data_IF_937007891195
#
_entry.id   IF_937007891195
#
_cell.length_a   1.000
_cell.length_b   1.000
_cell.length_c   1.000
_cell.angle_alpha   90.00
_cell.angle_beta   90.00
_cell.angle_gamma   90.00
#
_symmetry.space_group_name_H-M   'P 1'
#
loop_
_entity.id
_entity.type
_entity.pdbx_description
1 polymer ?
#
# COMPACT_ATOMS: atom_id res chain seq x y z
N UNK A 1 6.94 9.88 -32.67
CA UNK A 1 6.56 8.22 -32.00
C UNK A 1 6.40 8.92 -30.59
N UNK A 2 4.83 8.41 -30.21
CA UNK A 2 4.59 8.46 -28.64
C UNK A 2 5.80 7.62 -27.98
N UNK A 3 5.33 7.85 -26.34
CA UNK A 3 6.25 7.53 -25.63
C UNK A 3 6.50 6.11 -24.85
N UNK A 4 4.86 5.68 -25.25
CA UNK A 4 4.60 4.18 -25.26
C UNK A 4 4.61 3.70 -26.47
N UNK A 5 4.83 4.24 -27.19
CA UNK A 5 5.28 3.11 -28.71
C UNK A 5 7.26 3.17 -28.60
N UNK A 6 7.52 4.33 -28.45
CA UNK A 6 9.29 4.04 -27.91
C UNK A 6 9.62 3.12 -26.69
N UNK A 7 9.12 3.43 -25.85
CA UNK A 7 8.88 2.41 -24.58
C UNK A 7 8.81 1.26 -24.87
N UNK A 8 7.70 0.44 -25.86
CA UNK A 8 7.43 -0.76 -26.24
C UNK A 8 8.51 -1.36 -27.08
N UNK A 9 9.12 -0.80 -28.28
CA UNK A 9 9.94 -0.94 -28.65
C UNK A 9 10.92 -1.38 -28.15
N UNK A 10 11.76 -0.45 -26.97
CA UNK A 10 12.93 -0.63 -26.51
C UNK A 10 12.79 -1.43 -25.30
N UNK A 11 11.57 -1.93 -24.71
CA UNK A 11 11.55 -3.25 -23.63
C UNK A 11 11.54 -4.60 -24.71
N UNK A 12 11.09 -4.45 -26.11
CA UNK A 12 11.07 -5.23 -26.74
C UNK A 12 12.33 -5.46 -27.39
N UNK A 13 13.25 -4.67 -27.81
CA UNK A 13 14.73 -5.01 -28.08
C UNK A 13 15.37 -5.29 -26.95
N UNK A 14 14.97 -4.80 -25.60
CA UNK A 14 15.68 -5.16 -24.45
C UNK A 14 15.42 -6.73 -23.89
N UNK A 15 14.41 -7.01 -23.98
CA UNK A 15 13.70 -8.46 -23.74
C UNK A 15 14.75 -9.20 -24.82
N UNK A 16 15.07 -9.12 -25.94
CA UNK A 16 16.19 -9.60 -26.78
C UNK A 16 17.04 -9.59 -26.99
N UNK A 17 17.75 -8.83 -26.17
CA UNK A 17 19.04 -8.24 -25.59
C UNK A 17 19.69 -9.12 -24.56
N UNK A 18 18.86 -8.66 -23.01
CA UNK A 18 19.02 -9.22 -22.48
C UNK A 18 18.49 -10.36 -21.98
N UNK A 19 17.98 -11.42 -22.45
CA UNK A 19 17.75 -12.61 -22.10
C UNK A 19 18.84 -13.53 -21.94
N UNK A 20 20.29 -13.11 -21.96
CA UNK A 20 21.08 -13.58 -22.01
C UNK A 20 21.60 -13.16 -20.01
N UNK A 21 20.80 -12.88 -18.84
CA UNK A 21 20.44 -12.61 -18.15
C UNK A 21 19.35 -12.90 -16.82
N UNK A 22 19.43 -14.42 -16.76
CA UNK A 22 17.74 -15.51 -15.90
C UNK A 22 18.68 -15.34 -14.79
N UNK A 23 17.90 -14.26 -13.99
CA UNK A 23 18.67 -14.17 -12.46
C UNK A 23 17.53 -15.16 -11.78
N UNK A 24 18.28 -16.29 -10.74
CA UNK A 24 17.31 -17.10 -9.93
C UNK A 24 17.83 -16.83 -8.80
N UNK A 25 16.17 -17.03 -7.90
CA UNK A 25 16.30 -16.30 -6.67
C UNK A 25 17.08 -17.49 -5.78
N UNK A 26 18.03 -16.92 -4.98
CA UNK A 26 18.40 -18.24 -4.10
C UNK A 26 18.33 -17.78 -2.44
N UNK A 27 17.38 -18.55 -2.22
CA UNK A 27 17.21 -18.36 -0.44
C UNK A 27 17.68 -19.22 0.31
N UNK A 28 17.75 -20.58 -0.26
CA UNK A 28 18.34 -21.90 0.48
C UNK A 28 19.96 -21.93 0.29
N UNK A 29 20.45 -23.47 0.68
CA UNK A 29 21.84 -23.86 0.02
C UNK A 29 22.78 -22.80 -0.11
N UNK A 30 23.05 -21.96 0.68
CA UNK A 30 24.00 -20.90 1.13
C UNK A 30 24.86 -20.51 2.13
N UNK A 31 25.34 -20.43 2.51
CA UNK A 31 26.05 -19.56 3.72
C UNK A 31 25.52 -18.39 4.25
N UNK A 32 24.56 -17.68 3.16
CA UNK A 32 23.19 -16.44 3.40
C UNK A 32 21.96 -16.77 3.56
N UNK A 33 21.80 -17.63 3.49
CA UNK A 33 20.63 -18.25 3.26
C UNK A 33 19.97 -18.55 4.15
N UNK A 34 18.28 -19.05 4.50
CA UNK A 34 17.56 -19.39 5.50
C UNK A 34 17.48 -20.52 5.46
N UNK A 35 17.84 -21.18 6.63
CA UNK A 35 17.39 -22.59 7.16
C UNK A 35 16.40 -23.09 7.20
N UNK A 36 15.65 -24.48 7.14
CA UNK A 36 14.40 -24.89 6.91
C UNK A 36 13.62 -24.22 8.65
N UNK A 37 13.83 -24.54 9.72
CA UNK A 37 13.37 -23.57 11.07
C UNK A 37 13.18 -22.38 10.50
N UNK A 38 14.12 -21.41 9.91
CA UNK A 38 13.91 -20.01 9.59
C UNK A 38 12.58 -19.78 8.67
N UNK A 39 12.65 -20.48 7.67
CA UNK A 39 11.51 -20.38 6.56
C UNK A 39 10.28 -20.46 7.22
N UNK A 40 10.15 -21.80 8.09
CA UNK A 40 8.93 -22.37 8.96
C UNK A 40 8.37 -21.18 9.38
N UNK A 41 9.51 -20.18 10.46
CA UNK A 41 8.85 -19.80 11.25
C UNK A 41 8.59 -18.18 10.50
N UNK A 42 9.40 -17.72 9.32
CA UNK A 42 9.14 -16.53 8.39
C UNK A 42 7.32 -17.09 7.59
N UNK A 43 7.53 -18.26 7.18
CA UNK A 43 6.21 -18.41 6.76
C UNK A 43 4.67 -18.73 8.04
N UNK A 44 4.89 -19.05 8.84
CA UNK A 44 4.22 -18.79 10.32
C UNK A 44 3.70 -17.51 10.53
N UNK A 45 4.69 -16.57 10.85
CA UNK A 45 4.76 -15.09 11.34
C UNK A 45 3.97 -14.45 10.04
N UNK A 46 4.43 -14.35 9.06
CA UNK A 46 3.03 -13.70 7.68
C UNK A 46 2.06 -14.45 7.64
N UNK A 47 1.61 -15.69 7.77
CA UNK A 47 0.12 -16.18 7.41
C UNK A 47 -1.15 -15.90 9.11
N UNK A 48 -0.08 -15.91 10.17
CA UNK A 48 -0.82 -15.48 11.19
C UNK A 48 -0.79 -13.99 11.41
N UNK A 49 0.08 -13.01 11.06
CA UNK A 49 -0.37 -11.67 10.71
C UNK A 49 -1.08 -11.47 10.22
N UNK A 50 -1.41 -11.66 9.03
CA UNK A 50 -2.34 -11.96 7.71
C UNK A 50 -4.12 -12.29 8.35
N UNK A 51 -3.74 -13.21 9.43
CA UNK A 51 -4.99 -14.21 9.80
C UNK A 51 -5.63 -15.23 9.25
N UNK A 52 -4.69 -15.25 7.71
CA UNK A 52 -4.74 -16.47 7.09
C UNK A 52 -4.43 -18.11 7.37
N UNK A 53 -4.58 -18.23 8.85
CA UNK A 53 -4.57 -19.33 9.28
C UNK A 53 -5.42 -20.78 8.99
N UNK A 54 -6.54 -20.15 8.21
CA UNK A 54 -7.89 -21.86 7.77
C UNK A 54 -8.31 -21.08 6.74
N UNK A 55 -9.47 -21.85 5.77
CA UNK A 55 -9.87 -21.23 4.75
C UNK A 55 -9.02 -21.15 3.62
N UNK A 56 -8.08 -21.86 3.24
CA UNK A 56 -7.17 -21.33 2.19
C UNK A 56 -7.74 -21.40 0.99
N UNK A 57 -7.59 -20.69 -0.16
CA UNK A 57 -8.37 -20.33 -1.55
C UNK A 57 -7.02 -21.72 -2.36
N UNK A 58 -7.43 -21.38 -3.24
CA UNK A 58 -7.51 -22.85 -4.47
C UNK A 58 -5.87 -21.35 -4.82
N UNK A 59 -6.08 -20.43 -5.20
CA UNK A 59 -5.11 -19.43 -5.38
C UNK A 59 -4.94 -18.21 -4.23
N UNK A 60 -3.81 -17.71 -3.86
CA UNK A 60 -3.17 -17.27 -2.62
C UNK A 60 -2.30 -16.22 -3.60
N UNK A 61 -2.58 -15.08 -3.71
CA UNK A 61 -1.80 -14.34 -4.64
C UNK A 61 -0.86 -12.78 -3.51
N UNK A 62 0.57 -13.34 -3.62
CA UNK A 62 1.21 -12.46 -2.79
C UNK A 62 1.63 -10.84 -3.48
N UNK A 63 0.96 -9.66 -3.26
CA UNK A 63 1.30 -8.70 -4.36
C UNK A 63 1.93 -7.90 -3.63
N UNK A 64 3.45 -8.08 -3.90
CA UNK A 64 4.44 -7.03 -3.74
C UNK A 64 4.43 -5.54 -4.59
N UNK A 65 4.51 -4.62 -3.84
CA UNK A 65 4.23 -3.44 -4.80
C UNK A 65 5.88 -2.88 -4.75
N UNK A 66 5.38 -1.70 -5.64
CA UNK A 66 6.57 -0.73 -6.04
C UNK A 66 5.87 0.22 -7.35
N UNK A 67 6.97 1.28 -8.04
CA UNK A 67 6.48 2.45 -8.93
C UNK A 67 7.72 2.65 -9.54
N UNK A 68 7.57 2.50 -11.10
CA UNK A 68 8.55 3.13 -11.84
C UNK A 68 7.85 4.13 -12.54
N UNK A 69 8.75 5.14 -12.15
CA UNK A 69 8.28 6.37 -13.57
C UNK A 69 9.61 6.49 -14.20
N UNK A 70 10.31 6.81 -15.08
CA UNK A 70 11.19 7.68 -16.13
C UNK A 70 11.30 9.10 -15.42
N UNK A 71 12.98 9.25 -14.91
CA UNK A 71 13.25 10.22 -15.01
C UNK A 71 12.94 10.75 -14.01
N UNK A 72 13.01 9.99 -12.43
CA UNK A 72 12.75 10.76 -11.12
C UNK A 72 13.82 10.41 -10.55
N UNK A 73 14.12 11.41 -9.98
CA UNK A 73 15.44 11.47 -8.81
C UNK A 73 14.93 11.36 -7.22
N UNK A 74 13.50 11.28 -7.33
CA UNK A 74 12.78 10.72 -6.17
C UNK A 74 12.20 9.36 -6.42
N UNK A 75 12.60 8.94 -7.21
CA UNK A 75 11.87 6.95 -7.06
C UNK A 75 11.55 6.42 -6.11
N UNK A 76 12.31 6.53 -5.40
CA UNK A 76 12.75 5.68 -3.84
C UNK A 76 10.95 6.26 -2.86
N UNK A 77 10.90 7.64 -3.35
CA UNK A 77 9.85 8.01 -2.68
C UNK A 77 8.45 7.48 -2.84
N UNK A 78 8.46 6.89 -4.08
CA UNK A 78 7.00 6.11 -5.01
C UNK A 78 7.36 4.58 -4.59
N UNK A 79 8.28 4.19 -4.44
CA UNK A 79 8.47 2.73 -4.22
C UNK A 79 7.68 2.42 -2.27
N UNK A 80 7.90 1.52 -1.45
CA UNK A 80 7.13 1.30 -0.16
C UNK A 80 8.25 1.78 0.90
N UNK A 81 7.26 2.84 1.34
CA UNK A 81 7.88 3.60 2.41
C UNK A 81 8.06 2.13 3.80
N UNK A 82 7.42 1.52 3.91
CA UNK A 82 7.76 0.54 4.89
C UNK A 82 9.14 -0.47 4.69
N UNK A 83 9.35 -0.12 3.24
CA UNK A 83 10.83 -0.84 2.47
C UNK A 83 11.95 0.24 2.91
N UNK A 84 12.06 1.46 3.20
CA UNK A 84 12.81 2.70 3.20
C UNK A 84 12.96 2.87 1.14
N UNK A 85 11.74 2.45 0.45
CA UNK A 85 11.35 2.71 -1.02
C UNK A 85 12.52 1.24 -2.12
N UNK A 86 12.56 0.58 -1.67
CA UNK A 86 12.18 -1.21 -2.01
C UNK A 86 11.07 -1.54 -2.63
N UNK A 87 11.78 -2.07 -3.58
CA UNK A 87 9.93 -3.03 -4.38
C UNK A 87 9.57 -3.93 -4.06
N UNK A 88 8.60 -4.51 -3.80
CA UNK A 88 8.10 -5.68 -2.83
C UNK A 88 8.00 -6.77 -4.29
N UNK A 89 8.46 -6.85 -5.19
CA UNK A 89 7.94 -7.87 -6.00
C UNK A 89 8.82 -8.88 -5.15
N UNK A 90 10.16 -9.23 -4.98
CA UNK A 90 11.06 -9.86 -5.13
C UNK A 90 10.72 -10.70 -3.09
N UNK A 91 10.19 -9.66 -2.53
CA UNK A 91 9.65 -10.89 -1.13
C UNK A 91 8.31 -10.83 -1.18
N UNK A 92 7.13 -10.89 -2.41
CA UNK A 92 6.30 -11.27 -2.70
C UNK A 92 6.72 -13.02 -3.31
N UNK A 93 7.46 -12.55 -4.33
CA UNK A 93 8.56 -13.77 -4.91
C UNK A 93 8.79 -15.15 -4.04
N UNK A 94 9.62 -14.69 -2.94
CA UNK A 94 10.50 -15.28 -1.93
C UNK A 94 9.47 -16.43 -1.24
N UNK A 95 8.06 -15.06 -0.65
CA UNK A 95 7.30 -15.95 0.25
C UNK A 95 6.31 -16.74 -0.15
N UNK A 96 5.58 -16.81 -1.87
CA UNK A 96 5.07 -17.83 -2.14
C UNK A 96 6.26 -18.90 -2.81
N UNK A 97 7.32 -18.30 -2.89
CA UNK A 97 8.36 -20.35 -3.11
C UNK A 97 8.18 -20.61 -1.92
N UNK A 98 8.48 -20.02 -0.81
CA UNK A 98 8.48 -20.71 0.75
C UNK A 98 7.13 -21.56 1.03
N UNK A 99 6.24 -20.85 1.16
CA UNK A 99 4.68 -21.22 1.22
C UNK A 99 4.26 -22.88 0.38
N UNK A 100 5.29 -22.25 -0.59
CA UNK A 100 4.45 -23.62 -1.60
C UNK A 100 5.73 -25.24 -1.34
N UNK A 101 6.61 -24.59 -0.38
CA UNK A 101 7.79 -25.77 -0.53
C UNK A 101 6.51 -26.89 0.58
N UNK A 102 6.85 -28.11 -0.04
CA UNK A 102 6.53 -29.43 1.03
C UNK A 102 7.17 -29.58 2.53
N UNK A 103 8.22 -29.05 2.61
CA UNK A 103 8.89 -29.29 4.06
C UNK A 103 8.40 -27.99 5.09
N UNK A 104 7.74 -26.85 4.88
CA UNK A 104 7.37 -25.68 5.18
C UNK A 104 6.21 -25.76 5.61
N UNK A 105 5.42 -26.43 4.68
CA UNK A 105 3.93 -26.96 5.01
C UNK A 105 3.81 -27.97 5.81
N UNK A 106 4.85 -29.15 6.49
CA UNK A 106 4.46 -29.60 7.20
C UNK A 106 5.04 -29.36 8.65
N UNK A 107 6.31 -28.34 8.39
CA UNK A 107 6.20 -27.86 9.55
C UNK A 107 5.53 -26.77 10.52
N UNK A 108 4.74 -26.15 8.97
CA UNK A 108 3.46 -25.46 9.19
C UNK A 108 2.43 -26.10 9.83
N UNK A 109 1.93 -27.39 10.10
CA UNK A 109 1.19 -28.04 10.28
C UNK A 109 1.24 -28.54 11.42
N UNK A 110 2.77 -28.58 12.62
CA UNK A 110 3.03 -28.41 13.52
C UNK A 110 2.74 -27.73 13.81
N UNK A 111 2.94 -26.27 13.74
CA UNK A 111 2.35 -24.98 14.07
C UNK A 111 0.75 -24.91 13.62
N UNK A 112 0.10 -25.92 13.72
CA UNK A 112 -1.54 -25.61 13.53
C UNK A 112 -2.05 -25.42 12.19
N UNK A 113 -1.26 -24.76 11.29
CA UNK A 113 -1.83 -23.98 9.87
C UNK A 113 -1.89 -25.33 8.92
N UNK A 114 -2.48 -25.25 7.86
CA UNK A 114 -2.74 -27.02 7.56
C UNK A 114 -3.07 -25.94 6.30
N UNK A 115 -2.30 -26.02 5.16
CA UNK A 115 -2.30 -25.53 3.46
C UNK A 115 -2.83 -27.15 3.05
N UNK A 116 -4.15 -26.36 2.21
CA UNK A 116 -4.43 -27.39 1.40
C UNK A 116 -2.99 -28.28 0.07
N UNK A 117 -3.23 -29.18 -0.30
CA UNK A 117 -2.32 -29.63 -1.67
C UNK A 117 -2.50 -28.99 -2.57
N UNK A 118 -3.68 -28.41 -3.01
CA UNK A 118 -4.50 -27.73 -4.28
C UNK A 118 -4.01 -25.92 -3.75
N UNK A 119 -4.13 -25.39 -2.85
CA UNK A 119 -3.67 -24.44 -2.43
C UNK A 119 -2.32 -23.88 -3.19
N UNK A 120 -2.43 -22.76 -4.36
CA UNK A 120 -1.07 -22.70 -4.56
C UNK A 120 -0.80 -20.79 -4.44
N UNK A 121 0.43 -21.00 -4.01
CA UNK A 121 0.80 -19.51 -3.64
C UNK A 121 1.63 -18.97 -4.90
N UNK A 122 0.98 -17.32 -4.84
CA UNK A 122 1.62 -16.74 -6.55
C UNK A 122 2.20 -15.89 -6.02
N UNK A 123 3.78 -15.49 -6.41
CA UNK A 123 4.31 -14.02 -5.96
C UNK A 123 4.02 -13.10 -6.89
N UNK A 124 3.68 -12.04 -6.80
CA UNK A 124 3.25 -10.99 -7.91
C UNK A 124 3.75 -9.53 -7.90
N UNK A 125 4.01 -8.62 -8.82
CA UNK A 125 4.35 -7.11 -8.29
C UNK A 125 3.47 -6.75 -8.97
N UNK A 126 3.17 -5.21 -8.61
CA UNK A 126 2.02 -4.24 -8.43
C UNK A 126 2.58 -3.22 -9.18
N UNK A 127 3.20 -2.39 -9.83
CA UNK A 127 3.64 -1.42 -10.31
C UNK A 127 2.28 -0.40 -9.75
N UNK A 128 2.47 0.19 -9.22
CA UNK A 128 1.05 1.15 -8.57
C UNK A 128 1.39 2.23 -9.56
N UNK A 129 2.28 2.73 -10.06
CA UNK A 129 2.41 4.07 -11.42
C UNK A 129 1.32 3.49 -12.07
N UNK A 130 2.05 2.47 -13.14
CA UNK A 130 1.46 1.81 -14.48
C UNK A 130 0.24 1.49 -14.19
N UNK A 131 -0.24 0.68 -12.91
CA UNK A 131 -1.52 -0.37 -12.91
C UNK A 131 -1.10 -1.50 -13.09
N UNK A 132 0.23 -1.86 -13.53
CA UNK A 132 0.30 -3.59 -14.41
C UNK A 132 0.39 -4.32 -13.27
N UNK A 133 0.61 -5.42 -13.20
CA UNK A 133 0.29 -6.70 -12.48
C UNK A 133 1.74 -7.14 -12.90
N UNK A 134 3.08 -7.80 -12.95
CA UNK A 134 3.64 -9.14 -13.02
C UNK A 134 3.78 -10.39 -12.58
N UNK A 135 3.58 -11.35 -12.93
CA UNK A 135 3.28 -12.61 -11.92
C UNK A 135 4.67 -13.53 -12.13
N UNK A 136 5.23 -14.06 -10.54
CA UNK A 136 6.25 -14.96 -11.04
C UNK A 136 6.50 -16.53 -10.76
N UNK A 137 6.73 -17.28 -11.03
CA UNK A 137 6.74 -18.86 -10.72
C UNK A 137 5.17 -19.14 -11.58
N UNK A 138 4.58 -18.65 -12.04
CA UNK A 138 3.22 -19.59 -12.00
C UNK A 138 3.06 -20.99 -12.90
N UNK A 139 2.86 -21.71 -12.23
CA UNK A 139 3.12 -23.53 -12.78
C UNK A 139 2.11 -23.63 -14.18
N UNK A 140 2.61 -24.28 -15.11
CA UNK A 140 2.34 -24.06 -16.83
C UNK A 140 0.50 -24.83 -15.87
N UNK A 141 1.05 -25.80 -15.64
CA UNK A 141 -0.48 -26.57 -15.29
C UNK A 141 -2.11 -25.79 -14.93
N UNK A 142 -1.65 -24.30 -14.37
CA UNK A 142 -2.71 -23.63 -13.68
C UNK A 142 -2.98 -22.69 -14.81
N UNK A 143 -2.35 -22.38 -15.92
CA UNK A 143 -2.69 -21.33 -16.80
C UNK A 143 -4.02 -21.02 -17.24
N UNK A 144 -4.68 -22.00 -17.77
CA UNK A 144 -6.19 -21.86 -18.25
C UNK A 144 -6.68 -21.12 -16.77
N UNK A 145 -6.54 -21.98 -15.81
CA UNK A 145 -7.40 -21.52 -14.41
C UNK A 145 -6.98 -20.06 -13.79
N UNK A 146 -6.14 -19.87 -14.12
CA UNK A 146 -5.00 -18.72 -13.72
C UNK A 146 -5.66 -17.60 -14.45
N UNK A 147 -6.16 -17.52 -15.62
CA UNK A 147 -6.34 -16.63 -16.61
C UNK A 147 -7.58 -15.69 -16.34
N UNK A 148 -8.51 -16.78 -15.30
CA UNK A 148 -9.69 -15.95 -14.92
C UNK A 148 -9.18 -15.11 -13.83
N UNK A 149 -9.00 -14.99 -13.12
CA UNK A 149 -8.11 -14.42 -11.78
C UNK A 149 -7.15 -13.35 -12.31
N UNK A 150 -5.93 -13.63 -13.81
CA UNK A 150 -5.70 -12.22 -14.00
C UNK A 150 -6.41 -11.80 -14.91
N UNK A 151 -7.78 -11.99 -15.14
CA UNK A 151 -8.33 -10.83 -16.22
C UNK A 151 -9.40 -10.34 -14.95
N UNK A 152 -9.92 -10.91 -13.33
CA UNK A 152 -10.52 -9.78 -12.46
C UNK A 152 -9.28 -8.90 -12.09
N UNK A 153 -8.38 -9.63 -11.44
CA UNK A 153 -7.05 -8.71 -11.22
C UNK A 153 -6.84 -7.34 -12.27
N UNK A 154 -7.02 -7.53 -13.64
CA UNK A 154 -6.74 -6.76 -14.98
C UNK A 154 -8.17 -5.48 -14.70
N UNK A 155 -9.08 -5.77 -14.23
CA UNK A 155 -10.28 -5.13 -14.44
C UNK A 155 -10.30 -4.06 -12.94
N UNK A 156 -9.65 -4.73 -11.89
CA UNK A 156 -9.38 -3.98 -10.86
C UNK A 156 -8.60 -3.08 -10.17
N UNK A 157 -7.08 -3.23 -11.59
CA UNK A 157 -6.07 -2.02 -11.49
C UNK A 157 -6.58 -1.13 -12.74
N UNK A 158 -7.72 -1.18 -13.53
CA UNK A 158 -8.48 -0.94 -14.37
C UNK A 158 -9.16 0.52 -13.85
N UNK A 159 -10.05 0.05 -12.81
CA UNK A 159 -10.92 0.89 -11.77
C UNK A 159 -10.21 1.34 -10.96
N UNK A 160 -9.24 0.83 -10.99
CA UNK A 160 -7.87 1.73 -9.64
C UNK A 160 -7.31 3.10 -10.80
N UNK A 161 -7.24 2.49 -11.72
CA UNK A 161 -6.61 3.93 -12.65
C UNK A 161 -7.79 4.50 -13.05
N UNK A 162 -8.75 4.29 -13.48
CA UNK A 162 -9.39 5.61 -12.94
C UNK A 162 -10.39 6.11 -11.98
N UNK A 163 -10.19 5.89 -10.47
CA UNK A 163 -10.09 6.65 -9.63
C UNK A 163 -8.72 7.72 -9.33
N UNK A 164 -7.28 7.13 -9.14
CA UNK A 164 -6.14 7.95 -9.98
C UNK A 164 -6.39 8.76 -10.56
N UNK A 165 -6.83 8.66 -11.44
CA UNK A 165 -6.62 9.52 -12.95
C UNK A 165 -7.95 10.95 -12.58
N UNK A 166 -8.68 10.95 -11.58
CA UNK A 166 -9.70 11.83 -11.61
C UNK A 166 -8.96 12.95 -10.80
N UNK A 167 -7.59 13.16 -10.38
CA UNK A 167 -6.68 13.76 -9.88
C UNK A 167 -5.92 14.28 -10.62
N UNK A 168 -5.45 13.67 -12.10
CA UNK A 168 -4.73 14.18 -13.21
C UNK A 168 -5.38 15.41 -13.98
N UNK A 169 -5.33 17.11 -13.68
CA UNK A 169 -5.34 17.80 -14.17
C UNK A 169 -5.62 17.78 -16.17
N UNK A 170 -4.78 16.95 -16.36
CA UNK A 170 -4.49 16.73 -17.96
C UNK A 170 -5.46 15.59 -18.57
N UNK A 171 -6.13 14.75 -17.79
CA UNK A 171 -7.52 13.61 -17.97
C UNK A 171 -8.70 14.54 -17.92
N UNK A 172 -9.60 14.08 -19.13
CA UNK A 172 -10.78 14.45 -19.27
C UNK A 172 -11.94 13.36 -18.02
N UNK A 173 -12.78 13.72 -17.80
CA UNK A 173 -13.54 12.84 -17.19
C UNK A 173 -14.63 12.02 -18.31
N UNK A 174 -15.48 11.24 -17.64
CA UNK A 174 -16.63 10.74 -18.80
C UNK A 174 -15.74 9.42 -19.41
N UNK A 175 -14.71 8.96 -18.93
CA UNK A 175 -13.79 7.66 -20.16
C UNK A 175 -13.72 6.43 -19.71
N UNK A 176 -13.82 5.54 -20.22
CA UNK A 176 -13.84 4.06 -20.10
C UNK A 176 -12.66 3.46 -19.03
N UNK A 177 -12.50 2.63 -17.95
CA UNK A 177 -11.35 2.13 -17.33
C UNK A 177 -10.08 1.78 -17.80
N UNK A 178 -10.26 1.59 -19.63
CA UNK A 178 -8.90 0.75 -20.25
C UNK A 178 -8.30 2.00 -20.62
N UNK A 179 -9.26 3.58 -21.49
CA UNK A 179 -8.77 4.76 -21.39
C UNK A 179 -8.00 5.18 -19.95
N UNK A 180 -8.46 5.28 -18.86
CA UNK A 180 -7.49 5.52 -17.96
C UNK A 180 -6.48 4.53 -17.72
N UNK A 181 -6.83 3.53 -17.25
CA UNK A 181 -5.44 2.66 -17.23
C UNK A 181 -4.19 2.65 -18.43
N UNK A 182 -4.76 3.18 -19.72
CA UNK A 182 -3.70 3.49 -20.31
C UNK A 182 -2.98 4.39 -20.74
N UNK A 183 -4.11 5.78 -19.89
CA UNK A 183 -3.17 7.29 -19.13
C UNK A 183 -2.21 6.41 -18.13
N UNK A 184 -2.90 6.23 -17.24
CA UNK A 184 -1.28 5.54 -15.96
C UNK A 184 -0.27 5.16 -16.86
N UNK A 185 -0.39 4.35 -17.39
CA UNK A 185 0.44 3.31 -18.49
C UNK A 185 1.46 4.61 -18.97
N UNK A 186 0.62 5.29 -19.97
CA UNK A 186 1.69 6.82 -20.81
C UNK A 186 1.90 7.73 -19.74
N UNK A 187 1.56 7.88 -18.97
CA UNK A 187 2.47 8.97 -17.92
C UNK A 187 4.07 8.14 -17.30
N UNK A 188 4.01 6.92 -16.63
CA UNK A 188 4.79 5.99 -16.48
C UNK A 188 5.96 6.43 -17.27
N UNK A 189 5.82 6.09 -18.63
CA UNK A 189 6.96 6.64 -19.69
C UNK A 189 6.95 7.33 -20.12
N UNK A 190 6.36 8.39 -19.55
CA UNK A 190 6.96 10.26 -19.98
C UNK A 190 7.97 10.50 -19.69
N UNK A 191 8.97 10.84 -19.97
CA UNK A 191 10.14 11.80 -19.07
C UNK A 191 9.95 12.79 -18.55
N UNK A 192 9.00 13.61 -19.21
CA UNK A 192 8.23 15.37 -18.89
C UNK A 192 7.78 14.99 -17.91
N UNK A 193 6.93 13.71 -16.96
CA UNK A 193 6.28 14.02 -16.63
C UNK A 193 6.28 14.38 -14.78
N UNK A 194 6.38 15.31 -14.24
CA UNK A 194 6.90 15.70 -12.86
C UNK A 194 5.78 14.94 -12.01
N UNK A 195 4.85 14.63 -12.41
CA UNK A 195 3.55 14.14 -11.09
C UNK A 195 3.14 12.56 -11.96
N UNK A 196 4.01 11.11 -11.98
CA UNK A 196 3.47 10.21 -12.27
C UNK A 196 2.76 9.48 -11.77
N UNK A 197 2.51 10.08 -10.70
CA UNK A 197 1.31 8.91 -10.15
C UNK A 197 0.68 9.78 -8.70
N UNK A 198 1.19 10.66 -8.33
CA UNK A 198 1.11 11.28 -7.06
C UNK A 198 1.22 10.47 -5.64
N UNK A 199 1.79 9.26 -5.57
CA UNK A 199 2.33 8.83 -4.50
C UNK A 199 1.31 8.37 -3.91
N UNK A 200 1.57 8.75 -2.14
CA UNK A 200 0.54 8.71 -1.20
C UNK A 200 -0.19 9.93 -0.76
N UNK A 201 0.05 11.24 -2.01
CA UNK A 201 -0.91 12.28 -1.33
C UNK A 201 -1.94 12.39 -1.28
N UNK A 202 -2.86 12.94 -0.35
CA UNK A 202 -4.03 13.30 0.30
C UNK A 202 -4.20 11.90 1.59
N UNK A 203 -3.26 11.16 1.73
CA UNK A 203 -3.43 9.90 2.79
C UNK A 203 -3.68 10.78 4.34
N UNK A 204 -4.93 10.58 4.86
CA UNK A 204 -5.31 11.01 6.34
C UNK A 204 -5.62 10.25 6.82
N UNK A 205 -6.05 8.92 6.83
CA UNK A 205 -6.78 7.69 7.22
C UNK A 205 -6.15 6.57 7.66
N UNK A 206 -5.94 5.67 8.24
CA UNK A 206 -5.50 4.20 8.32
C UNK A 206 -6.48 3.66 8.95
N UNK A 207 -7.58 2.39 8.35
CA UNK A 207 -8.27 1.57 9.22
C UNK A 207 -7.41 0.02 9.25
N UNK A 208 -7.75 -0.21 10.57
CA UNK A 208 -7.14 -1.11 10.97
C UNK A 208 -8.64 -2.07 11.38
N UNK A 209 -8.76 -3.03 10.66
CA UNK A 209 -10.38 -3.79 10.70
C UNK A 209 -10.76 -4.93 9.84
N UNK A 210 -12.37 -5.31 10.63
CA UNK A 210 -12.47 -6.45 9.20
C UNK A 210 -12.99 -5.50 7.85
N UNK A 211 -12.37 -6.19 6.84
CA UNK A 211 -12.85 -5.49 5.53
C UNK A 211 -14.42 -5.15 5.19
N UNK A 212 -15.13 -6.02 6.06
CA UNK A 212 -16.58 -5.42 5.85
C UNK A 212 -17.08 -4.44 6.29
N UNK A 213 -16.77 -3.75 7.55
CA UNK A 213 -16.65 -2.16 7.76
C UNK A 213 -16.06 -1.06 6.57
N UNK A 214 -15.06 -1.36 5.81
CA UNK A 214 -14.74 -0.31 4.59
C UNK A 214 -15.00 -0.99 3.60
N UNK A 215 -15.87 -1.94 2.69
CA UNK A 215 -16.22 -2.78 1.83
C UNK A 215 -17.51 -1.45 1.17
N UNK A 216 -17.37 -1.22 0.40
CA UNK A 216 -17.64 -0.46 -0.71
C UNK A 216 -17.55 1.34 -0.01
N UNK A 217 -17.38 1.49 0.45
CA UNK A 217 -17.13 2.55 0.78
C UNK A 217 -16.01 3.62 -0.28
N UNK A 218 -16.32 4.93 -0.62
CA UNK A 218 -15.51 5.71 -1.80
C UNK A 218 -14.59 6.21 -0.45
N UNK A 219 -13.40 5.71 -0.74
CA UNK A 219 -11.86 6.23 0.36
C UNK A 219 -11.23 7.64 -0.05
N UNK A 220 -11.36 7.89 -1.49
CA UNK A 220 -11.05 8.72 -2.32
C UNK A 220 -9.27 8.84 -2.14
N UNK A 221 -8.83 7.59 -2.53
CA UNK A 221 -7.10 7.53 -2.34
C UNK A 221 -6.55 7.97 -0.91
N UNK A 222 -7.39 8.12 -0.25
CA UNK A 222 -7.07 8.94 1.06
C UNK A 222 -6.87 7.68 2.58
N UNK A 223 -7.49 6.56 2.35
CA UNK A 223 -6.90 5.31 3.76
C UNK A 223 -6.16 4.17 3.08
N UNK A 224 -5.47 4.39 4.13
CA UNK A 224 -4.60 2.85 4.21
C UNK A 224 -5.46 1.84 5.24
N UNK A 225 -5.62 0.77 4.07
CA UNK A 225 -6.73 -0.14 4.43
C UNK A 225 -5.81 -1.82 5.34
N UNK A 226 -6.07 -2.24 6.32
CA UNK A 226 -5.16 -3.32 7.09
C UNK A 226 -6.76 -4.15 7.50
N UNK A 227 -6.39 -5.13 6.68
CA UNK A 227 -7.59 -6.54 7.58
C UNK A 227 -7.28 -7.25 8.75
N UNK A 228 -7.58 -6.75 9.78
CA UNK A 228 -7.66 -7.32 10.68
C UNK A 228 -8.88 -8.24 11.57
N UNK A 229 -8.95 -9.07 11.94
CA UNK A 229 -10.59 -9.99 12.81
C UNK A 229 -9.84 -9.80 14.57
N UNK A 230 -10.52 -8.81 14.97
CA UNK A 230 -10.59 -8.89 15.88
C UNK A 230 -11.22 -9.85 17.36
N UNK A 231 -12.14 -10.73 16.37
CA UNK A 231 -12.71 -12.10 17.11
C UNK A 231 -11.67 -12.95 16.78
N UNK A 232 -10.63 -12.78 16.25
CA UNK A 232 -9.68 -14.29 15.98
C UNK A 232 -8.59 -13.66 17.00
N UNK A 233 -8.46 -12.56 17.51
CA UNK A 233 -7.25 -12.32 17.90
C UNK A 233 -7.57 -11.57 19.76
N UNK A 234 -8.07 -12.08 21.05
CA UNK A 234 -8.71 -11.81 22.04
C UNK A 234 -7.93 -11.52 22.92
N UNK A 235 -6.47 -11.51 22.71
CA UNK A 235 -5.07 -11.13 23.56
C UNK A 235 -4.60 -10.06 23.19
N UNK A 236 -5.11 -9.74 21.36
CA UNK A 236 -4.72 -8.44 20.60
C UNK A 236 -2.94 -8.81 20.63
N UNK A 237 -3.05 -10.20 20.46
CA UNK A 237 -1.00 -10.48 20.07
C UNK A 237 -1.24 -9.90 18.48
N UNK A 238 -2.31 -9.68 17.37
CA UNK A 238 -1.44 -9.86 16.10
C UNK A 238 -2.06 -8.14 16.00
N UNK A 239 -2.89 -7.70 16.67
CA UNK A 239 -3.32 -6.36 16.97
C UNK A 239 -2.28 -5.25 17.33
N UNK A 240 -1.19 -5.99 18.07
CA UNK A 240 -0.06 -5.56 18.70
C UNK A 240 0.88 -4.98 18.09
N UNK A 241 1.27 -6.39 17.18
CA UNK A 241 2.40 -6.12 15.40
C UNK A 241 1.55 -5.10 14.98
N UNK A 242 0.23 -5.61 14.60
CA UNK A 242 -0.26 -4.65 12.80
C UNK A 242 0.24 -3.31 13.56
N UNK A 243 -0.29 -2.55 15.01
CA UNK A 243 0.14 -1.49 15.43
C UNK A 243 1.35 -0.90 15.60
N UNK A 244 2.04 -1.76 15.77
CA UNK A 244 4.13 -1.50 16.04
C UNK A 244 4.48 -1.42 14.47
N UNK A 245 3.97 -2.16 13.13
CA UNK A 245 4.38 -1.88 12.14
C UNK A 245 3.49 -1.03 11.10
N UNK A 246 2.29 -1.30 10.83
CA UNK A 246 1.51 -0.40 9.99
C UNK A 246 1.79 1.12 10.99
N UNK A 247 0.72 1.27 12.25
CA UNK A 247 1.22 2.57 12.67
C UNK A 247 2.43 3.60 12.51
N UNK A 248 3.35 3.14 12.89
CA UNK A 248 4.90 4.03 12.64
C UNK A 248 4.62 4.59 11.02
N UNK A 249 4.92 3.17 9.67
CA UNK A 249 4.60 3.01 8.57
C UNK A 249 3.84 4.43 7.85
N UNK A 250 2.62 4.20 8.46
CA UNK A 250 1.47 5.22 7.94
C UNK A 250 1.51 6.56 8.46
N UNK A 251 2.49 6.89 9.83
CA UNK A 251 2.51 8.08 10.36
C UNK A 251 3.70 8.54 9.38
N UNK A 252 4.82 8.14 9.60
CA UNK A 252 5.95 8.24 8.66
C UNK A 252 5.94 8.72 7.27
N UNK A 253 4.83 8.08 6.49
CA UNK A 253 4.60 8.79 5.02
C UNK A 253 3.22 9.50 5.64
N UNK A 254 2.69 9.83 6.46
CA UNK A 254 1.87 10.97 6.63
C UNK A 254 2.71 12.41 6.97
N UNK A 255 3.03 11.85 7.86
CA UNK A 255 4.40 13.16 8.48
C UNK A 255 5.36 14.03 7.45
N UNK A 256 5.81 13.13 6.60
CA UNK A 256 7.29 13.45 5.16
C UNK A 256 5.89 14.63 4.35
N UNK A 257 4.56 14.37 4.03
CA UNK A 257 4.18 14.89 2.76
C UNK A 257 3.53 16.04 4.07
N UNK A 258 3.25 15.82 5.71
CA UNK A 258 2.86 17.01 6.07
C UNK A 258 3.35 18.26 6.39
N UNK A 259 4.92 17.72 6.45
CA UNK A 259 6.30 18.87 6.65
C UNK A 259 6.71 19.31 5.31
N UNK A 260 6.57 18.36 4.49
CA UNK A 260 7.00 19.02 2.55
C UNK A 260 5.88 19.96 2.61
N UNK A 261 4.96 19.80 2.82
CA UNK A 261 3.64 20.72 2.59
C UNK A 261 3.95 22.09 3.46
N UNK A 262 3.75 22.25 4.66
CA UNK A 262 3.84 23.21 5.59
C UNK A 262 4.98 24.00 5.73
N UNK A 263 6.36 23.36 4.75
CA UNK A 263 7.72 24.24 4.38
C UNK A 263 8.42 23.21 3.76
N UNK A 264 8.26 23.04 2.29
CA UNK A 264 8.96 22.99 1.24
C UNK A 264 9.99 22.98 1.24
N UNK A 265 10.66 24.31 1.75
CA UNK A 265 11.75 25.17 1.48
C UNK A 265 13.00 24.18 2.53
N UNK A 266 12.60 24.10 3.77
CA UNK A 266 13.07 23.27 4.65
C UNK A 266 13.24 21.83 4.86
N UNK A 267 11.78 21.43 5.07
CA UNK A 267 11.49 19.91 4.76
C UNK A 267 11.12 19.12 3.61
N UNK A 268 11.07 19.97 2.54
CA UNK A 268 11.15 19.62 1.02
C UNK A 268 12.23 19.89 0.32
N UNK A 269 11.73 19.80 -0.84
CA UNK A 269 12.94 19.72 -1.69
C UNK A 269 12.34 20.71 -2.93
N UNK A 270 11.75 21.40 -2.53
CA UNK A 270 11.37 22.82 -3.67
C UNK A 270 11.03 21.63 -5.21
N UNK A 271 11.05 22.70 -6.56
CA UNK A 271 10.95 22.15 -7.24
C UNK A 271 11.63 21.34 -8.07
N UNK A 272 11.12 19.96 -8.56
CA UNK A 272 11.92 19.18 -9.22
C UNK A 272 12.81 19.67 -10.91
N UNK A 273 12.44 20.70 -11.12
CA UNK A 273 13.08 20.79 -12.30
C UNK A 273 14.09 21.54 -12.19
N UNK A 274 15.06 22.00 -10.75
CA UNK A 274 16.39 22.13 -11.20
C UNK A 274 17.32 21.38 -9.93
N UNK A 275 16.58 19.96 -10.14
CA UNK A 275 16.80 18.85 -8.86
C UNK A 275 18.73 18.36 -9.42
N UNK A 276 19.49 18.64 -8.62
CA UNK A 276 21.12 17.84 -8.85
C UNK A 276 21.14 16.36 -7.89
N UNK A 277 20.64 15.14 -8.49
CA UNK A 277 20.93 14.20 -7.58
C UNK A 277 22.49 14.12 -7.01
N UNK A 278 22.00 14.04 -5.66
CA UNK A 278 23.79 14.28 -5.22
C UNK A 278 23.89 13.39 -3.90
N UNK A 279 24.77 12.60 -3.96
CA UNK A 279 25.30 11.22 -3.21
C UNK A 279 24.45 10.62 -2.94
N UNK A 280 23.37 10.08 -4.00
CA UNK A 280 22.08 9.36 -3.73
C UNK A 280 21.35 9.13 -2.60
N UNK A 281 21.80 10.04 -1.73
CA UNK A 281 20.96 10.55 -0.53
C UNK A 281 19.63 11.03 -1.01
N UNK A 282 19.85 12.61 -1.16
CA UNK A 282 18.88 13.52 -2.06
C UNK A 282 19.49 14.61 -2.92
N UNK A 283 19.02 15.46 -3.09
CA UNK A 283 19.00 16.40 -3.90
C UNK A 283 19.37 18.16 -3.53
N UNK A 284 19.95 18.62 -4.56
CA UNK A 284 20.47 20.23 -4.57
C UNK A 284 19.25 20.76 -5.48
N UNK A 285 18.95 21.95 -4.94
CA UNK A 285 17.70 22.71 -5.72
C UNK A 285 18.43 23.46 -6.62
N UNK A 286 19.14 23.39 -8.04
CA UNK A 286 19.97 24.32 -8.56
C UNK A 286 21.19 24.06 -8.55
N UNK A 287 22.10 24.72 -8.84
CA UNK A 287 23.63 24.44 -9.17
C UNK A 287 24.24 25.01 -7.08
N UNK A 288 23.27 25.65 -6.26
CA UNK A 288 23.86 25.89 -5.36
C UNK A 288 22.88 26.01 -4.18
N UNK A 289 22.67 25.03 -3.11
CA UNK A 289 21.38 24.45 -2.00
C UNK A 289 22.24 24.07 -1.19
N UNK A 290 21.33 23.57 0.05
CA UNK A 290 21.45 22.21 0.95
C UNK A 290 21.08 21.37 0.39
N UNK A 291 22.09 20.47 0.98
CA UNK A 291 21.16 18.92 0.67
C UNK A 291 19.95 18.58 1.21
N UNK A 292 18.43 18.51 0.16
CA UNK A 292 17.46 18.27 0.69
C UNK A 292 16.85 16.95 -0.02
N UNK A 293 16.45 16.28 1.42
CA UNK A 293 15.51 15.19 1.21
C UNK A 293 14.25 15.16 1.69
N UNK A 294 13.65 15.90 1.08
CA UNK A 294 11.71 15.90 1.36
C UNK A 294 11.44 15.92 0.22
N UNK A 295 10.11 15.98 0.09
CA UNK A 295 9.24 15.42 -1.51
C UNK A 295 9.31 17.35 -2.01
N UNK A 296 8.92 16.96 -3.47
CA UNK A 296 9.11 18.11 -4.50
C UNK A 296 7.60 18.77 -3.83
N UNK A 297 7.49 20.02 -4.96
CA UNK A 297 6.19 20.73 -4.95
C UNK A 297 5.22 20.29 -5.11
N UNK A 298 5.34 19.42 -6.55
CA UNK A 298 4.74 18.44 -7.50
C UNK A 298 4.22 17.16 -6.68
N UNK A 299 4.96 16.63 -5.63
CA UNK A 299 4.58 15.77 -5.29
C UNK A 299 3.38 15.95 -4.17
N UNK A 300 3.34 17.43 -3.56
CA UNK A 300 2.54 17.44 -2.60
C UNK A 300 1.40 18.65 -2.78
N UNK A 301 1.27 18.95 -3.73
CA UNK A 301 0.15 20.51 -4.52
C UNK A 301 -1.03 19.79 -4.49
N UNK A 302 -1.48 18.15 -4.20
CA UNK A 302 -2.68 18.55 -4.18
C UNK A 302 -2.98 17.61 -2.77
N UNK A 303 -1.87 17.70 -1.70
CA UNK A 303 -1.89 16.73 -0.35
C UNK A 303 -2.60 18.12 0.84
N UNK A 304 -3.27 17.49 1.53
CA UNK A 304 -4.02 18.52 2.43
C UNK A 304 -2.94 17.97 3.79
N UNK A 305 -2.55 19.06 4.39
CA UNK A 305 -1.35 18.93 6.28
C UNK A 305 -2.43 18.91 6.80
N UNK A 306 -3.00 17.46 7.06
CA UNK A 306 -3.58 16.45 7.87
C UNK A 306 -2.80 15.19 8.70
N UNK A 307 -3.03 15.61 10.04
CA UNK A 307 -2.35 14.48 10.96
C UNK A 307 -3.36 12.89 10.49
N UNK A 308 -2.13 11.90 10.34
CA UNK A 308 -3.29 11.07 9.86
C UNK A 308 -4.39 10.14 11.17
N UNK A 309 -5.00 10.09 10.69
CA UNK A 309 -6.18 9.42 11.34
C UNK A 309 -5.92 7.61 11.32
N UNK A 310 -6.05 6.82 13.07
CA UNK A 310 -5.73 5.78 13.05
C UNK A 310 -7.46 5.35 13.56
N UNK A 311 -8.34 4.14 12.39
CA UNK A 311 -9.58 3.96 13.05
C UNK A 311 -8.93 2.72 13.35
N UNK A 312 -9.07 2.08 14.25
CA UNK A 312 -8.73 0.83 14.90
C UNK A 312 -10.34 0.25 15.31
N UNK A 313 -10.58 -1.48 14.85
CA UNK A 313 -11.69 -1.67 15.06
C UNK A 313 -11.62 -3.09 16.01
N UNK A 314 -11.98 -2.80 17.19
CA UNK A 314 -10.95 -3.94 18.71
C UNK A 314 -12.35 -3.47 19.69
N UNK A 315 -11.99 -4.24 20.76
CA UNK A 315 -12.13 -3.83 22.33
C UNK A 315 -11.73 -2.59 22.86
N UNK A 316 -12.39 -1.55 23.24
CA UNK A 316 -11.54 -0.21 23.88
C UNK A 316 -10.44 -1.09 25.16
N UNK A 317 -11.10 -1.59 26.41
CA UNK A 317 -10.01 -2.13 26.83
C UNK A 317 -8.68 -2.69 26.73
N UNK A 318 -8.96 -3.35 25.07
CA UNK A 318 -7.54 -4.19 24.86
C UNK A 318 -6.60 -2.70 23.63
N UNK A 319 -7.09 -1.81 23.52
CA UNK A 319 -6.50 -0.50 23.07
C UNK A 319 -5.83 -0.08 23.89
N UNK A 320 -6.65 0.49 24.87
CA UNK A 320 -6.18 0.67 25.89
C UNK A 320 -5.10 0.45 26.31
N UNK A 321 -4.93 -0.80 26.85
CA UNK A 321 -3.51 -1.80 28.00
C UNK A 321 -2.51 -1.90 26.44
N UNK A 322 -2.85 -1.89 25.21
CA UNK A 322 -1.72 -1.65 24.05
C UNK A 322 -1.02 -0.28 23.89
N UNK A 323 -1.51 0.58 24.12
CA UNK A 323 -1.27 2.33 24.42
C UNK A 323 -0.59 2.28 25.71
N UNK A 324 -0.86 1.52 26.52
CA UNK A 324 0.40 1.97 27.86
C UNK A 324 1.83 1.44 27.69
N UNK A 325 1.95 0.61 26.29
CA UNK A 325 3.37 0.30 26.26
C UNK A 325 3.98 0.99 26.33
N UNK A 326 5.36 1.37 26.09
CA UNK A 326 6.19 2.58 25.50
C UNK A 326 6.77 2.10 24.42
N UNK A 327 6.02 1.91 23.08
CA UNK A 327 6.45 2.09 21.82
C UNK A 327 5.84 3.00 20.70
N UNK A 328 6.79 3.14 19.75
CA UNK A 328 6.58 4.11 18.95
C UNK A 328 5.54 4.34 18.46
N UNK A 329 4.52 3.26 18.55
CA UNK A 329 2.75 3.79 18.24
C UNK A 329 2.42 4.74 19.05
N UNK A 330 2.75 4.36 20.59
CA UNK A 330 2.32 4.98 21.66
C UNK A 330 2.47 6.29 21.93
N UNK A 331 3.80 6.57 21.64
CA UNK A 331 4.49 7.80 21.81
C UNK A 331 3.44 8.84 20.26
N UNK A 332 3.68 7.78 18.87
CA UNK A 332 2.91 9.03 18.32
C UNK A 332 1.54 9.55 18.65
N UNK A 333 0.92 8.62 19.28
CA UNK A 333 -0.56 8.82 19.35
C UNK A 333 -0.21 9.84 21.01
N UNK A 334 0.61 9.58 22.19
CA UNK A 334 0.52 10.24 23.35
C UNK A 334 0.95 11.53 23.06
N UNK A 335 2.04 11.55 21.57
CA UNK A 335 2.79 12.86 22.00
C UNK A 335 1.78 13.88 20.33
N UNK A 336 0.56 13.17 20.12
CA UNK A 336 -0.40 13.60 18.86
C UNK A 336 0.17 13.77 17.94
N UNK A 337 1.03 13.19 17.52
CA UNK A 337 1.59 13.41 16.20
C UNK A 337 0.32 12.97 14.95
N UNK A 338 -0.17 11.82 15.56
CA UNK A 338 -1.39 11.23 14.62
C UNK A 338 -2.63 11.09 16.26
N UNK A 339 -3.74 10.89 15.20
CA UNK A 339 -5.12 11.15 15.70
C UNK A 339 -5.75 9.25 15.99
N UNK A 340 -5.47 8.70 17.33
CA UNK A 340 -6.13 7.41 17.38
C UNK A 340 -7.91 7.37 17.66
N UNK A 341 -8.39 6.61 16.91
CA UNK A 341 -9.99 6.24 17.10
C UNK A 341 -9.99 4.98 17.11
N UNK A 342 -11.07 4.50 17.65
CA UNK A 342 -11.66 3.04 18.36
C UNK A 342 -12.60 3.35 17.73
N UNK A 343 -13.41 2.27 17.18
CA UNK A 343 -14.66 1.92 16.93
C UNK A 343 -15.22 0.29 17.77
N UNK A 344 -15.37 0.46 19.25
CA UNK A 344 -15.41 -0.28 19.95
C UNK A 344 -16.41 -1.47 19.41
N UNK A 345 -16.04 -2.78 19.73
CA UNK A 345 -17.03 -3.78 18.92
C UNK A 345 -17.35 -4.47 20.66
N UNK A 346 -17.60 -4.10 21.41
CA UNK A 346 -18.33 -4.21 22.52
C UNK A 346 -19.81 -3.76 22.86
N UNK A 347 -19.89 -2.58 22.46
CA UNK A 347 -20.98 -1.69 22.46
C UNK A 347 -21.10 -0.63 21.26
N UNK A 348 -20.44 -1.10 19.92
CA UNK A 348 -20.25 -0.72 18.89
C UNK A 348 -20.58 0.87 18.41
N UNK A 349 -19.79 1.79 19.80
CA UNK A 349 -19.75 3.14 19.70
C UNK A 349 -17.99 3.70 19.35
N UNK A 350 -18.01 4.56 18.54
CA UNK A 350 -16.69 5.33 18.93
C UNK A 350 -16.02 6.16 19.64
N UNK A 351 -15.02 5.91 19.80
CA UNK A 351 -14.17 6.58 21.10
C UNK A 351 -12.96 7.17 20.06
N UNK A 352 -12.60 8.60 20.57
CA UNK A 352 -11.50 9.21 20.11
C UNK A 352 -10.39 9.57 21.11
N UNK A 353 -9.14 9.28 20.94
CA UNK A 353 -8.36 9.57 22.04
C UNK A 353 -7.76 10.53 22.20
N UNK A 354 -8.03 11.38 23.46
CA UNK A 354 -7.83 13.19 23.58
C UNK A 354 -7.59 13.13 25.02
N UNK A 355 -6.87 14.26 25.32
CA UNK A 355 -6.62 14.47 26.82
C UNK A 355 -5.97 13.27 27.66
N UNK A 356 -5.06 12.28 26.99
CA UNK A 356 -4.53 11.18 27.40
C UNK A 356 -5.50 9.73 28.20
N UNK A 357 -7.18 10.16 27.57
CA UNK A 357 -8.35 9.37 27.48
C UNK A 357 -9.11 8.94 26.34
N UNK A 358 -10.03 7.73 26.00
CA UNK A 358 -10.64 7.47 25.32
C UNK A 358 -11.80 8.34 25.54
N UNK A 359 -11.89 9.38 24.85
CA UNK A 359 -13.75 10.22 24.93
C UNK A 359 -14.77 9.50 23.77
N UNK A 360 -16.27 9.50 24.02
CA UNK A 360 -16.90 9.12 23.00
C UNK A 360 -17.29 10.09 22.15
N UNK A 361 -17.12 9.53 20.75
CA UNK A 361 -17.34 10.59 19.72
C UNK A 361 -18.70 10.67 19.48
N UNK A 362 -18.62 12.25 19.50
CA UNK A 362 -20.17 12.97 19.66
C UNK A 362 -19.90 13.66 17.67
N UNK A 363 -20.82 13.17 17.24
CA UNK A 363 -20.54 13.87 15.53
C UNK A 363 -22.01 15.06 15.76
N UNK A 364 -21.37 16.41 16.40
CA UNK A 364 -22.23 17.25 16.58
C UNK A 364 -22.24 18.48 15.32
N UNK A 365 -21.44 18.18 14.44
CA UNK A 365 -21.42 19.44 13.77
C UNK A 365 -21.05 19.37 12.04
N UNK A 366 -21.46 18.15 11.64
CA UNK A 366 -21.15 17.86 10.44
C UNK A 366 -21.95 16.76 9.07
N UNK A 367 -22.55 17.87 8.35
CA UNK A 367 -23.61 17.90 7.15
C UNK A 367 -22.57 17.07 6.12
N UNK A 368 -22.14 15.54 6.04
CA UNK A 368 -21.37 15.25 5.15
C UNK A 368 -22.62 16.12 3.30
N UNK A 369 -21.54 16.14 2.14
CA UNK A 369 -21.97 16.75 1.23
C UNK A 369 -21.16 15.56 0.18
N UNK A 370 -21.88 14.58 -0.45
CA UNK A 370 -21.66 13.35 -1.41
C UNK A 370 -21.58 13.89 -2.77
N UNK A 371 -20.22 13.81 -3.47
CA UNK A 371 -19.59 13.99 -4.60
C UNK A 371 -21.23 13.24 -5.40
N UNK A 372 -21.08 13.39 -6.76
CA UNK A 372 -22.02 12.54 -8.19
C UNK A 372 -21.47 11.58 -7.89
N UNK A 373 -22.20 10.29 -8.04
CA UNK A 373 -22.05 9.01 -8.07
C UNK A 373 -22.14 8.25 -9.39
N UNK A 374 -20.50 8.29 -9.91
CA UNK A 374 -20.60 7.70 -11.63
C UNK A 374 -20.65 6.19 -11.16
N UNK A 375 -21.96 6.01 -11.65
CA UNK A 375 -22.38 4.59 -11.70
C UNK A 375 -21.48 3.29 -12.35
N UNK A 376 -20.64 3.37 -13.23
CA UNK A 376 -19.44 2.56 -13.40
C UNK A 376 -18.39 2.34 -12.40
N UNK A 377 -18.11 3.33 -11.30
CA UNK A 377 -17.44 2.97 -10.69
C UNK A 377 -17.79 2.79 -9.60
N UNK A 378 -19.80 3.30 -9.50
CA UNK A 378 -20.18 2.65 -7.81
C UNK A 378 -21.07 1.58 -8.19
N UNK A 379 -20.75 0.63 -7.84
CA UNK A 379 -22.12 -0.41 -8.08
C UNK A 379 -22.91 0.03 -7.05
N UNK A 380 -24.45 0.51 -7.56
CA UNK A 380 -25.25 0.68 -6.73
C UNK A 380 -26.08 0.37 -5.55
N UNK A 381 -26.12 -1.05 -5.39
CA UNK A 381 -26.74 -1.71 -4.79
C UNK A 381 -26.19 -2.22 -3.35
N UNK A 382 -24.88 -1.60 -3.15
CA UNK A 382 -24.30 -1.59 -1.27
C UNK A 382 -23.20 -0.56 -0.92
N UNK A 383 -23.36 0.24 -1.95
CA UNK A 383 -22.06 1.35 -1.45
C UNK A 383 -22.71 2.75 -0.72
N UNK A 384 -22.20 2.61 0.63
CA UNK A 384 -21.99 4.18 1.37
C UNK A 384 -21.23 5.08 0.94
N UNK A 385 -22.35 6.29 0.32
CA UNK A 385 -21.75 7.16 -0.09
C UNK A 385 -20.50 8.06 0.51
N UNK A 386 -20.28 8.77 -0.37
CA UNK A 386 -18.80 9.37 0.60
C UNK A 386 -18.72 11.00 0.53
N UNK A 387 -18.76 11.98 1.44
CA UNK A 387 -18.97 13.37 1.45
C UNK A 387 -18.17 14.26 1.55
N UNK A 388 -17.86 15.03 1.39
CA UNK A 388 -17.07 16.47 1.90
C UNK A 388 -17.73 17.07 3.24
N UNK A 389 -16.83 16.65 4.36
CA UNK A 389 -17.79 17.78 5.58
C UNK A 389 -18.14 19.16 5.15
N UNK A 390 -19.44 19.75 4.67
CA UNK A 390 -19.67 21.12 5.37
C UNK A 390 -19.20 21.67 6.44
N UNK A 391 -18.37 22.38 6.76
CA UNK A 391 -18.19 23.20 7.93
C UNK A 391 -19.62 24.72 8.19
#
# INVERSE_FOLDING_TARGET
>A
MSPRLTSKLKHSFANQVNKTVQTELVYKDIPTGMDLPTRIEVAHNLLSMLGLTKNFGEFIIILGHGSSSLNNPHEAAYDCGACGGGRGGPNARLMALILNEPQVREGLRLKQISIPPTTCFIGAYHNTCSDDISYYDVPYELGLKFSVIQAQLKTATQLNAKERCRRFSSIPFGKSPEYYHRKAQERSLDLRQPRPEYGHSTNALCIIGPRSHSKNLFLDRRAFLVSYDPYADKEGLILAKILNTAGPVCAGINLEYFFSYIDNETYGSGTKLAHNVTSLIGVMNGYLSDLQNGLTSQMIEIHQPVRLCILVICSLPLLKDLLEQDNEFSQLTKNQWIRLTVHNIDDQQIYVYQDSDFVLFINNNYSASYFPIDGEVFSHTHNLSFGHLTT
#
